data_IF_317969687449
#
_entry.id   IF_317969687449
#
_cell.length_a   1.000
_cell.length_b   1.000
_cell.length_c   1.000
_cell.angle_alpha   90.00
_cell.angle_beta   90.00
_cell.angle_gamma   90.00
#
_symmetry.space_group_name_H-M   'P 1'
#
loop_
_entity.id
_entity.type
_entity.pdbx_description
1 polymer ?
#
# COMPACT_ATOMS: atom_id res chain seq x y z
N UNK A 1 8.84 -4.20 -34.23
CA UNK A 1 8.01 -5.27 -32.85
C UNK A 1 9.69 -5.80 -32.26
N UNK A 2 10.41 -4.81 -31.00
CA UNK A 2 10.65 -5.29 -30.54
C UNK A 2 10.45 -6.31 -29.81
N UNK A 3 11.24 -7.61 -29.30
CA UNK A 3 11.12 -9.09 -28.86
C UNK A 3 11.28 -8.68 -27.26
N UNK A 4 10.68 -8.13 -26.44
CA UNK A 4 10.60 -7.99 -25.13
C UNK A 4 11.81 -8.99 -24.36
N UNK A 5 12.73 -8.38 -23.57
CA UNK A 5 14.08 -9.24 -23.52
C UNK A 5 14.32 -9.99 -22.59
N UNK A 6 14.26 -11.55 -22.40
CA UNK A 6 14.48 -12.66 -21.45
C UNK A 6 14.89 -12.54 -20.38
N UNK A 7 15.83 -11.54 -20.18
CA UNK A 7 16.51 -10.68 -18.86
C UNK A 7 15.35 -10.10 -18.10
N UNK A 8 14.08 -9.20 -18.87
CA UNK A 8 13.41 -9.08 -18.24
C UNK A 8 12.77 -9.67 -17.05
N UNK A 9 11.92 -10.43 -17.90
CA UNK A 9 11.20 -11.83 -17.13
C UNK A 9 12.28 -12.64 -16.26
N UNK A 10 13.09 -12.77 -16.45
CA UNK A 10 14.38 -13.65 -15.28
C UNK A 10 14.58 -12.68 -14.00
N UNK A 11 14.75 -11.11 -14.48
CA UNK A 11 14.87 -10.57 -13.08
C UNK A 11 13.99 -9.80 -12.25
N UNK A 12 12.35 -10.03 -12.87
CA UNK A 12 11.15 -9.79 -12.45
C UNK A 12 11.12 -10.68 -11.21
N UNK A 13 11.15 -12.31 -11.61
CA UNK A 13 10.81 -13.42 -11.35
C UNK A 13 12.17 -13.53 -10.01
N UNK A 14 13.32 -13.28 -10.08
CA UNK A 14 14.69 -13.31 -8.85
C UNK A 14 14.05 -12.42 -7.75
N UNK A 15 13.44 -11.19 -7.97
CA UNK A 15 12.99 -10.17 -7.30
C UNK A 15 12.00 -10.65 -6.37
N UNK A 16 10.77 -11.22 -7.04
CA UNK A 16 10.01 -11.99 -6.89
C UNK A 16 10.10 -13.16 -5.46
N UNK A 17 10.96 -14.04 -5.93
CA UNK A 17 11.60 -14.79 -5.35
C UNK A 17 12.34 -14.36 -4.05
N UNK A 18 13.18 -13.43 -3.87
CA UNK A 18 14.05 -12.88 -3.01
C UNK A 18 12.58 -11.94 -1.99
N UNK A 19 11.76 -11.41 -2.86
CA UNK A 19 11.08 -11.00 -1.76
C UNK A 19 9.72 -12.09 -0.95
N UNK A 20 10.16 -13.32 -1.40
CA UNK A 20 8.91 -14.42 -0.99
C UNK A 20 10.12 -14.56 0.09
N UNK A 21 11.25 -14.85 -0.20
CA UNK A 21 11.86 -15.48 0.88
C UNK A 21 11.95 -14.61 1.58
N UNK A 22 12.52 -13.36 1.24
CA UNK A 22 12.84 -12.21 2.72
C UNK A 22 11.16 -12.16 3.54
N UNK A 23 10.29 -12.61 2.56
CA UNK A 23 8.93 -12.46 3.40
C UNK A 23 8.34 -13.69 4.57
N UNK A 24 8.90 -15.02 4.05
CA UNK A 24 8.85 -16.19 4.58
C UNK A 24 9.99 -15.98 6.02
N UNK A 25 11.26 -15.36 5.57
CA UNK A 25 11.58 -15.21 6.47
C UNK A 25 11.57 -14.49 7.64
N UNK A 26 10.71 -13.34 7.35
CA UNK A 26 10.19 -12.31 8.05
C UNK A 26 9.10 -12.92 9.18
N UNK A 27 8.81 -13.68 8.94
CA UNK A 27 7.53 -14.56 9.14
C UNK A 27 8.08 -15.12 10.51
N UNK A 28 8.97 -16.51 9.97
CA UNK A 28 9.66 -17.11 10.73
C UNK A 28 10.01 -15.99 12.12
N UNK A 29 10.98 -15.35 11.63
CA UNK A 29 11.60 -14.67 12.82
C UNK A 29 10.74 -13.76 13.53
N UNK A 30 9.70 -13.15 13.18
CA UNK A 30 8.71 -12.50 13.88
C UNK A 30 8.16 -13.69 14.85
N UNK A 31 7.72 -14.43 14.48
CA UNK A 31 6.77 -15.35 15.15
C UNK A 31 7.95 -16.36 16.03
N UNK A 32 9.05 -16.77 15.72
CA UNK A 32 10.01 -16.59 16.95
C UNK A 32 10.38 -15.98 18.03
N UNK A 33 10.72 -14.55 17.22
CA UNK A 33 10.47 -13.86 18.82
C UNK A 33 9.61 -13.55 19.69
N UNK A 34 8.33 -13.71 18.88
CA UNK A 34 6.94 -13.56 19.74
C UNK A 34 7.36 -15.07 20.58
N UNK A 35 7.43 -16.36 20.44
CA UNK A 35 7.04 -17.37 21.12
C UNK A 35 8.30 -17.92 21.77
N UNK A 36 9.40 -17.64 21.78
CA UNK A 36 10.15 -18.06 21.78
C UNK A 36 11.62 -16.24 22.55
N UNK A 37 11.06 -15.70 23.06
CA UNK A 37 11.48 -13.76 23.72
C UNK A 37 13.06 -14.19 24.12
N UNK A 38 14.01 -13.95 23.43
CA UNK A 38 15.41 -14.38 24.07
C UNK A 38 15.48 -13.42 25.27
N UNK A 39 14.91 -12.11 25.06
CA UNK A 39 14.98 -11.46 26.52
C UNK A 39 13.28 -11.11 26.78
N UNK A 40 13.42 -11.32 28.28
CA UNK A 40 12.28 -11.02 28.88
C UNK A 40 11.70 -9.81 28.66
N UNK A 41 10.49 -9.29 28.08
CA UNK A 41 9.50 -8.35 27.44
C UNK A 41 9.93 -8.22 26.24
N UNK A 42 10.69 -8.78 25.54
CA UNK A 42 10.85 -8.38 23.97
C UNK A 42 9.43 -8.50 23.07
N UNK A 43 8.76 -9.57 23.59
CA UNK A 43 6.99 -10.18 23.03
C UNK A 43 6.31 -8.64 23.42
N UNK A 44 6.50 -8.62 24.26
CA UNK A 44 5.49 -7.22 25.14
C UNK A 44 5.00 -5.87 23.99
N UNK A 45 7.01 -5.72 23.86
CA UNK A 45 7.40 -4.57 22.58
C UNK A 45 6.83 -5.09 21.41
N UNK A 46 7.32 -5.63 20.94
CA UNK A 46 6.62 -6.56 19.22
C UNK A 46 5.35 -6.37 19.19
N UNK A 47 4.68 -6.55 19.93
CA UNK A 47 3.50 -6.75 19.50
C UNK A 47 2.54 -5.28 20.03
N UNK A 48 3.66 -4.42 21.14
CA UNK A 48 2.62 -3.13 21.25
C UNK A 48 3.55 -2.32 19.90
N UNK A 49 3.94 -3.00 19.32
CA UNK A 49 4.64 -2.54 17.96
C UNK A 49 3.89 -2.28 16.80
N UNK A 50 3.66 -3.60 17.00
CA UNK A 50 2.50 -4.27 15.46
C UNK A 50 1.35 -4.25 15.63
N UNK A 51 1.06 -4.35 16.96
CA UNK A 51 -0.38 -2.69 17.56
C UNK A 51 -0.53 -1.94 16.44
N UNK A 52 0.48 -0.47 17.15
CA UNK A 52 0.39 0.75 16.28
C UNK A 52 0.41 0.51 15.31
N UNK A 53 1.42 -0.27 14.57
CA UNK A 53 1.51 -0.03 13.33
C UNK A 53 0.25 -0.55 12.42
N UNK A 54 -0.67 -1.59 13.16
CA UNK A 54 -1.86 -2.31 12.72
C UNK A 54 -3.18 -1.21 12.94
N UNK A 55 -3.22 -0.27 14.34
CA UNK A 55 -3.95 0.29 14.51
C UNK A 55 -4.12 1.74 13.20
N UNK A 56 -2.88 2.35 13.51
CA UNK A 56 -2.03 3.27 12.68
C UNK A 56 -2.47 2.86 10.94
N UNK A 57 -2.31 2.18 10.75
CA UNK A 57 -2.32 2.01 9.07
C UNK A 57 -3.55 1.75 9.24
N UNK A 58 -4.73 1.44 10.02
CA UNK A 58 -6.26 1.51 9.85
C UNK A 58 -6.58 3.17 9.90
N UNK A 59 -6.57 3.86 10.86
CA UNK A 59 -6.67 5.08 11.66
C UNK A 59 -6.27 6.48 10.30
N UNK A 60 -5.05 6.21 9.79
CA UNK A 60 -3.69 6.76 8.76
C UNK A 60 -4.87 6.70 7.65
N UNK A 61 -5.27 5.36 7.19
CA UNK A 61 -5.87 5.63 5.43
C UNK A 61 -7.65 6.32 5.91
N UNK A 62 -7.92 6.26 7.48
CA UNK A 62 -9.31 6.90 7.53
C UNK A 62 -8.94 8.31 7.25
N UNK A 63 -7.47 8.78 8.19
CA UNK A 63 -7.19 10.30 8.23
C UNK A 63 -7.48 11.22 6.92
N UNK A 64 -6.53 9.91 5.89
CA UNK A 64 -6.06 10.42 4.38
C UNK A 64 -7.37 10.36 3.75
N UNK A 65 -8.41 9.79 3.42
CA UNK A 65 -9.80 9.51 3.07
C UNK A 65 -10.40 10.85 3.57
N UNK A 66 -10.15 11.35 5.14
CA UNK A 66 -11.38 12.27 5.59
C UNK A 66 -10.29 13.94 5.16
N UNK A 67 -9.12 13.50 5.09
CA UNK A 67 -8.25 14.96 4.29
C UNK A 67 -8.75 15.41 3.13
N UNK A 68 -8.64 14.43 2.38
CA UNK A 68 -9.16 14.39 1.13
C UNK A 68 -10.15 14.99 0.61
N UNK A 69 -11.62 14.52 1.30
CA UNK A 69 -12.78 14.82 1.63
C UNK A 69 -13.01 16.32 2.11
N UNK A 70 -12.27 16.68 3.42
CA UNK A 70 -11.95 18.46 4.01
C UNK A 70 -11.28 19.29 2.74
N UNK A 71 -10.01 18.83 1.98
CA UNK A 71 -9.61 19.46 0.70
C UNK A 71 -10.51 19.58 -0.54
N UNK A 72 -10.78 18.72 -1.02
CA UNK A 72 -11.41 18.74 -2.24
C UNK A 72 -13.00 19.29 -1.93
N UNK A 73 -12.90 20.79 -2.84
CA UNK A 73 -14.30 21.11 -3.08
C UNK A 73 -15.38 20.77 -3.48
N UNK A 74 -16.52 20.85 -3.51
CA UNK A 74 -17.74 20.24 -3.45
C UNK A 74 -17.65 19.80 -5.31
N UNK A 75 -17.15 18.64 -5.69
CA UNK A 75 -17.36 17.97 -7.56
C UNK A 75 -18.51 19.33 -7.91
N UNK A 76 -17.95 20.26 -9.02
CA UNK A 76 -18.81 21.05 -9.98
C UNK A 76 -19.80 20.46 -10.23
N UNK A 77 -21.42 21.24 -9.83
CA UNK A 77 -22.18 20.39 -10.05
C UNK A 77 -22.51 19.46 -11.51
N UNK A 78 -23.35 18.10 -11.59
CA UNK A 78 -23.06 17.69 -12.84
C UNK A 78 -23.53 18.36 -14.58
N UNK A 79 -24.59 19.31 -13.80
CA UNK A 79 -25.07 19.87 -15.43
C UNK A 79 -23.58 20.87 -15.85
N UNK A 80 -22.79 21.15 -14.92
CA UNK A 80 -21.64 22.23 -15.39
C UNK A 80 -20.73 21.31 -16.33
N UNK A 81 -20.26 20.05 -16.00
CA UNK A 81 -19.40 19.32 -16.11
C UNK A 81 -19.96 18.54 -17.23
N UNK A 82 -21.24 18.34 -17.69
CA UNK A 82 -21.87 18.12 -18.85
C UNK A 82 -21.96 19.00 -20.16
N UNK A 83 -21.96 20.03 -19.05
CA UNK A 83 -22.18 21.57 -20.62
C UNK A 83 -20.26 21.48 -21.22
N UNK A 84 -19.53 21.44 -19.96
CA UNK A 84 -17.98 21.49 -20.70
C UNK A 84 -17.89 20.08 -21.54
N UNK A 85 -17.97 18.86 -21.29
CA UNK A 85 -17.68 17.72 -22.11
C UNK A 85 -18.23 18.40 -23.83
N UNK A 86 -19.83 18.41 -23.39
CA UNK A 86 -20.28 18.49 -24.63
C UNK A 86 -20.06 19.28 -25.40
N UNK A 87 -19.05 20.55 -24.98
CA UNK A 87 -18.47 21.55 -25.76
C UNK A 87 -17.01 21.03 -26.54
N UNK A 88 -16.27 20.01 -25.51
CA UNK A 88 -15.22 19.76 -25.85
C UNK A 88 -15.31 18.52 -27.08
N UNK A 89 -16.13 17.85 -27.02
CA UNK A 89 -16.72 16.52 -27.98
C UNK A 89 -17.43 17.45 -29.06
N UNK A 90 -17.52 18.68 -29.63
CA UNK A 90 -18.10 19.75 -30.36
C UNK A 90 -17.01 20.19 -30.99
N UNK A 91 -16.02 20.45 -30.32
CA UNK A 91 -14.94 21.47 -30.66
C UNK A 91 -14.05 20.26 -31.64
N UNK A 92 -13.41 19.14 -31.30
CA UNK A 92 -12.78 17.99 -31.45
C UNK A 92 -13.32 16.92 -32.72
#
# INVERSE_FOLDING_TARGET
>A
MPLKSYNDMARDQTLGALLMIVSIAGIILYAWALFLPPIPGLDTIVLKLTGIVAVGGVLGIIAWIGYTLATTPPPKPLEEIEKELNEELKKG
#
